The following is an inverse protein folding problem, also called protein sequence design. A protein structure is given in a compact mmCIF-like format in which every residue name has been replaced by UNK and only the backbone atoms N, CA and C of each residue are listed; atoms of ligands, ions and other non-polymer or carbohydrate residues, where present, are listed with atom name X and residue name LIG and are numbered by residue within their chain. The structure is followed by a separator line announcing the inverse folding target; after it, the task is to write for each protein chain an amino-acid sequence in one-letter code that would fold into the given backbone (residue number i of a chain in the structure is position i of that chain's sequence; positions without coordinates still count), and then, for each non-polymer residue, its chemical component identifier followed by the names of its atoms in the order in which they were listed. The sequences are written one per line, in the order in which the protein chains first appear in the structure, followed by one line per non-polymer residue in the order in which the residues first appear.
data_IF_647640873332
#
_entry.id   IF_647640873332
#
_cell.length_a   1.000
_cell.length_b   1.000
_cell.length_c   1.000
_cell.angle_alpha   90.00
_cell.angle_beta   90.00
_cell.angle_gamma   90.00
#
_symmetry.space_group_name_H-M   'P 1'
#
loop_
_entity.id
_entity.type
_entity.pdbx_description
1 polymer ?
#
# COMPACT_ATOMS: atom_id res chain seq x y z
N UNK A 1 14.41 18.58 20.01
CA UNK A 1 13.28 18.88 21.17
C UNK A 1 12.01 17.80 20.78
N UNK A 2 10.85 17.60 21.16
CA UNK A 2 9.94 17.33 21.20
C UNK A 2 8.64 18.53 22.00
N UNK A 3 7.49 18.68 21.05
CA UNK A 3 6.22 18.99 21.66
C UNK A 3 5.38 18.59 21.03
N UNK A 4 4.35 18.54 22.20
CA UNK A 4 2.80 17.60 22.06
C UNK A 4 1.76 19.00 21.83
N UNK A 5 1.29 18.28 21.18
CA UNK A 5 -0.10 18.85 20.36
C UNK A 5 -1.53 18.04 21.23
N UNK A 6 -1.76 18.78 22.07
CA UNK A 6 -3.21 18.14 22.49
C UNK A 6 -4.62 18.77 22.50
N UNK A 7 -5.83 18.32 22.36
CA UNK A 7 -7.27 18.74 22.47
C UNK A 7 -7.25 19.57 23.58
N UNK A 8 -7.68 20.81 23.55
CA UNK A 8 -8.05 21.63 24.69
C UNK A 8 -9.50 22.72 24.50
N UNK A 9 -10.64 21.40 24.67
CA UNK A 9 -11.81 21.54 24.37
C UNK A 9 -12.21 22.40 23.06
N UNK A 10 -13.21 23.38 22.94
CA UNK A 10 -13.65 23.75 21.56
C UNK A 10 -13.90 25.25 21.39
N UNK A 11 -13.86 25.81 20.59
CA UNK A 11 -13.99 27.16 20.45
C UNK A 11 -15.50 27.93 20.36
N UNK A 12 -16.41 28.91 20.86
CA UNK A 12 -17.54 29.62 20.65
C UNK A 12 -17.84 28.64 18.93
N UNK A 13 -17.39 29.04 18.04
CA UNK A 13 -17.74 28.82 16.77
C UNK A 13 -17.30 27.29 16.35
N UNK A 14 -17.57 26.50 17.26
CA UNK A 14 -17.28 24.89 17.56
C UNK A 14 -15.42 24.16 16.76
N UNK A 15 -14.93 24.66 16.85
CA UNK A 15 -13.31 24.50 15.83
C UNK A 15 -12.68 24.24 17.37
N UNK A 16 -11.81 23.23 17.14
CA UNK A 16 -10.90 22.32 18.18
C UNK A 16 -10.46 23.29 18.39
N UNK A 17 -9.84 23.59 19.77
CA UNK A 17 -8.99 23.97 20.59
C UNK A 17 -7.59 23.09 20.54
N UNK A 18 -6.23 23.64 20.59
CA UNK A 18 -5.54 22.87 21.06
C UNK A 18 -4.23 23.77 21.75
N UNK A 19 -3.88 22.97 22.94
CA UNK A 19 -2.80 23.47 23.32
C UNK A 19 -1.20 22.73 22.85
N UNK A 20 0.10 23.44 22.79
CA UNK A 20 1.19 22.82 22.44
C UNK A 20 2.02 22.80 24.28
N UNK A 21 2.27 21.85 24.34
CA UNK A 21 3.06 21.72 25.46
C UNK A 21 4.33 20.91 25.41
N UNK A 22 5.71 21.30 26.39
CA UNK A 22 6.79 20.73 25.92
C UNK A 22 7.04 19.48 26.66
N UNK A 23 7.98 18.64 27.01
CA UNK A 23 8.69 17.35 27.20
C UNK A 23 8.25 17.60 28.94
N UNK A 24 7.99 18.41 29.58
CA UNK A 24 7.33 18.30 31.19
C UNK A 24 5.76 18.76 31.05
N UNK A 25 5.09 18.39 29.88
CA UNK A 25 3.86 18.91 30.30
C UNK A 25 3.69 20.60 31.11
N UNK A 26 4.52 21.81 30.32
CA UNK A 26 4.54 22.90 30.17
C UNK A 26 3.55 23.91 28.78
N UNK A 27 2.96 24.85 29.15
CA UNK A 27 2.71 25.21 27.89
C UNK A 27 3.78 25.81 27.37
N UNK A 28 3.59 25.75 25.83
CA UNK A 28 4.84 26.49 25.01
C UNK A 28 4.85 27.78 25.04
N UNK A 29 4.80 29.00 25.13
CA UNK A 29 5.25 30.21 24.78
C UNK A 29 6.25 30.76 24.12
N UNK A 30 7.13 30.29 24.09
CA UNK A 30 8.58 30.24 23.14
C UNK A 30 7.34 30.82 21.27
N UNK A 31 7.97 32.12 21.04
CA UNK A 31 6.76 32.89 19.41
C UNK A 31 7.59 31.78 18.57
N UNK A 32 8.60 32.01 18.59
CA UNK A 32 9.65 30.97 17.62
C UNK A 32 9.53 29.74 17.16
N UNK A 33 9.08 29.04 17.86
CA UNK A 33 8.57 27.64 18.09
C UNK A 33 6.84 27.86 17.89
N UNK A 34 6.04 28.59 18.55
CA UNK A 34 4.46 28.54 17.76
C UNK A 34 4.34 28.89 16.66
N UNK A 35 5.53 29.50 15.72
CA UNK A 35 5.54 29.86 14.22
C UNK A 35 5.72 28.65 13.70
N UNK A 36 6.84 28.26 14.17
CA UNK A 36 7.43 26.88 13.50
C UNK A 36 6.19 25.45 13.19
N UNK A 37 5.56 25.24 14.34
CA UNK A 37 4.53 24.65 14.64
C UNK A 37 3.28 25.14 13.90
N UNK A 38 3.05 26.21 13.88
CA UNK A 38 1.80 27.16 12.92
C UNK A 38 2.00 26.42 11.17
N UNK A 39 3.60 26.53 10.83
CA UNK A 39 3.73 26.29 9.57
C UNK A 39 3.86 24.84 9.21
N UNK A 40 3.44 23.95 9.94
CA UNK A 40 3.22 22.46 9.91
C UNK A 40 1.76 22.57 9.31
N UNK A 41 0.97 23.69 9.27
CA UNK A 41 -0.35 23.10 9.18
C UNK A 41 -0.67 21.59 9.29
N UNK A 42 -0.80 21.22 10.97
CA UNK A 42 -0.85 20.20 11.57
C UNK A 42 -2.81 20.06 11.26
N UNK A 43 -3.25 18.96 10.58
CA UNK A 43 -4.89 19.01 10.97
C UNK A 43 -5.28 18.58 12.00
N UNK A 44 -6.40 19.89 12.03
CA UNK A 44 -7.06 19.72 13.48
C UNK A 44 -8.07 18.50 13.70
N UNK A 45 -7.95 17.54 12.72
CA UNK A 45 -8.86 16.24 13.51
C UNK A 45 -7.77 15.17 13.76
N UNK A 46 -5.87 15.40 13.89
CA UNK A 46 -5.40 14.68 14.53
C UNK A 46 -5.52 14.49 15.77
N UNK A 47 -4.97 13.16 16.72
CA UNK A 47 -4.88 13.26 18.15
C UNK A 47 -3.54 12.70 18.54
N UNK A 48 -2.94 13.53 19.48
CA UNK A 48 -1.91 12.80 20.56
C UNK A 48 -0.94 13.21 19.31
N UNK A 49 -0.55 14.49 19.28
CA UNK A 49 0.27 14.65 18.08
C UNK A 49 1.60 15.43 18.62
N UNK A 50 2.79 14.65 18.35
CA UNK A 50 4.34 14.70 18.52
C UNK A 50 4.99 15.42 17.63
N UNK A 51 5.31 16.58 18.26
CA UNK A 51 6.39 17.53 17.29
C UNK A 51 7.63 17.49 17.27
N UNK A 52 8.39 16.97 16.28
CA UNK A 52 10.14 17.37 16.50
C UNK A 52 10.84 18.38 15.66
N UNK A 53 11.22 19.49 16.71
CA UNK A 53 12.00 20.44 16.24
C UNK A 53 13.14 20.44 16.93
N UNK A 54 13.77 20.37 15.36
CA UNK A 54 15.36 19.80 15.08
C UNK A 54 15.44 20.42 13.82
N UNK A 55 16.93 20.94 13.50
CA UNK A 55 17.61 21.75 12.47
C UNK A 55 17.48 20.91 11.75
N UNK A 56 17.17 19.47 11.32
CA UNK A 56 16.85 18.84 10.14
C UNK A 56 16.18 17.53 10.53
N UNK A 57 15.20 17.69 10.88
CA UNK A 57 14.41 16.19 11.31
C UNK A 57 14.09 15.74 10.12
N UNK A 58 13.65 14.39 10.27
CA UNK A 58 13.15 13.71 9.22
C UNK A 58 11.69 13.33 9.31
N UNK A 59 11.39 13.23 10.49
CA UNK A 59 9.91 13.59 10.87
C UNK A 59 9.45 14.90 11.43
N UNK A 60 8.44 15.37 10.75
CA UNK A 60 7.76 17.18 11.16
C UNK A 60 7.53 16.81 12.31
N UNK A 61 6.00 15.84 12.03
CA UNK A 61 5.08 15.61 13.22
C UNK A 61 4.85 14.15 12.99
N UNK A 62 3.89 13.50 14.07
CA UNK A 62 3.33 12.23 13.96
C UNK A 62 1.99 12.30 14.86
N UNK A 63 1.07 11.79 14.48
CA UNK A 63 -0.14 11.62 15.24
C UNK A 63 -1.17 10.76 15.00
N UNK A 64 -2.63 10.70 15.44
CA UNK A 64 -3.81 9.85 14.64
C UNK A 64 -4.66 10.37 14.20
N UNK A 65 -5.01 10.07 13.02
CA UNK A 65 -6.10 10.42 12.52
C UNK A 65 -7.55 10.07 12.68
N UNK A 66 -8.57 10.69 12.55
CA UNK A 66 -9.93 10.24 12.84
C UNK A 66 -10.36 8.49 13.29
N UNK A 67 -9.33 7.73 12.03
CA UNK A 67 -9.54 6.47 11.86
C UNK A 67 -8.68 5.32 13.37
N UNK A 68 -7.74 6.41 14.12
CA UNK A 68 -7.19 5.75 15.10
C UNK A 68 -5.58 5.16 14.32
N UNK A 69 -5.34 5.46 13.25
CA UNK A 69 -3.95 5.10 12.24
C UNK A 69 -3.00 6.53 12.60
N UNK A 70 -1.69 5.85 13.15
CA UNK A 70 -0.38 6.78 13.25
C UNK A 70 -0.55 7.13 11.45
N UNK A 71 -0.61 8.70 11.62
CA UNK A 71 0.05 9.42 10.22
C UNK A 71 1.35 9.86 10.95
N UNK A 72 2.24 9.60 9.76
CA UNK A 72 4.08 10.29 10.03
C UNK A 72 4.02 11.27 8.76
N UNK A 73 4.09 13.01 9.57
CA UNK A 73 4.82 13.61 7.94
C UNK A 73 6.26 13.73 7.71
N UNK A 74 6.81 13.25 7.00
CA UNK A 74 8.40 13.60 6.69
C UNK A 74 8.21 14.89 6.11
N UNK A 75 9.84 15.56 6.31
CA UNK A 75 10.08 17.05 5.69
C UNK A 75 10.48 16.64 4.13
N UNK A 76 10.47 17.97 3.87
CA UNK A 76 10.94 18.09 2.26
C UNK A 76 12.49 17.10 1.82
N UNK A 77 13.41 17.58 2.83
CA UNK A 77 14.48 17.01 2.63
C UNK A 77 14.63 15.18 2.47
N UNK A 78 14.01 14.80 3.87
CA UNK A 78 13.88 13.58 3.60
C UNK A 78 12.70 12.82 2.72
N UNK A 79 11.86 13.59 2.05
CA UNK A 79 11.13 13.01 0.66
C UNK A 79 12.04 13.06 -0.19
N UNK A 80 12.62 14.04 -0.87
CA UNK A 80 13.80 14.15 -1.77
C UNK A 80 14.82 13.00 -1.84
N UNK A 81 15.18 12.71 -0.63
CA UNK A 81 16.57 11.69 -0.43
C UNK A 81 15.63 10.16 -0.73
N UNK A 82 14.61 9.89 -0.35
CA UNK A 82 13.51 8.90 -0.20
C UNK A 82 13.03 8.54 -2.13
N UNK A 83 12.69 9.80 -2.56
CA UNK A 83 12.59 9.56 -3.79
C UNK A 83 14.28 9.14 -4.92
N UNK A 84 14.99 9.73 -4.59
CA UNK A 84 16.06 9.70 -4.81
C UNK A 84 16.67 8.14 -4.95
N UNK A 85 16.56 7.54 -3.83
CA UNK A 85 16.75 6.05 -3.59
C UNK A 85 15.85 5.57 -3.86
N UNK A 86 14.48 5.77 -4.50
CA UNK A 86 13.65 4.81 -5.35
C UNK A 86 13.81 4.99 -6.66
N UNK A 87 14.07 5.69 -6.77
CA UNK A 87 14.68 5.99 -8.58
C UNK A 87 15.58 5.10 -8.80
N UNK A 88 16.84 5.12 -8.02
CA UNK A 88 17.94 4.44 -7.92
C UNK A 88 17.82 2.91 -8.06
N UNK A 89 16.86 2.68 -7.10
CA UNK A 89 16.69 1.55 -6.95
C UNK A 89 16.10 0.59 -8.11
N UNK A 90 14.93 1.71 -8.70
CA UNK A 90 14.16 1.32 -9.79
C UNK A 90 14.66 0.84 -11.02
N UNK A 91 16.25 2.14 -11.19
CA UNK A 91 17.41 1.14 -12.40
C UNK A 91 17.60 0.08 -12.27
N UNK A 92 18.19 -0.16 -11.06
CA UNK A 92 18.56 -1.48 -10.97
C UNK A 92 17.80 -2.51 -10.76
N UNK A 93 16.72 -2.30 -10.34
CA UNK A 93 15.50 -3.63 -10.86
C UNK A 93 14.77 -3.43 -12.18
N UNK A 94 15.71 -2.70 -13.10
CA UNK A 94 15.40 -2.71 -14.55
C UNK A 94 16.51 -3.51 -15.19
N UNK A 95 17.65 -3.46 -14.47
CA UNK A 95 18.63 -4.02 -15.12
C UNK A 95 18.38 -5.86 -14.71
N UNK A 96 17.91 -6.01 -13.86
CA UNK A 96 17.47 -7.89 -13.34
C UNK A 96 16.77 -8.16 -13.87
N UNK A 97 15.23 -7.11 -14.14
CA UNK A 97 14.02 -7.69 -14.87
C UNK A 97 13.91 -8.65 -15.95
N UNK A 98 15.04 -9.11 -17.04
CA UNK A 98 15.29 -9.57 -17.92
C UNK A 98 15.57 -11.19 -17.33
N UNK A 99 16.74 -11.62 -16.37
CA UNK A 99 16.63 -12.49 -15.47
C UNK A 99 15.61 -13.00 -14.86
N UNK A 100 14.87 -11.95 -14.17
CA UNK A 100 13.28 -12.47 -13.77
C UNK A 100 12.51 -13.18 -14.11
N UNK A 101 12.27 -12.64 -15.42
CA UNK A 101 11.78 -12.65 -16.38
C UNK A 101 11.79 -14.16 -16.85
N UNK A 102 13.30 -14.90 -17.26
CA UNK A 102 13.32 -15.44 -17.73
C UNK A 102 13.05 -16.78 -17.01
N UNK A 103 13.45 -16.59 -15.14
CA UNK A 103 13.38 -17.53 -14.01
C UNK A 103 11.78 -17.83 -13.80
N UNK A 104 10.99 -16.64 -14.15
CA UNK A 104 9.45 -17.02 -14.40
C UNK A 104 9.19 -18.15 -14.97
N UNK A 105 9.71 -18.06 -16.25
CA UNK A 105 9.26 -18.80 -17.35
C UNK A 105 9.73 -20.29 -17.40
N UNK A 106 11.46 -20.53 -16.83
CA UNK A 106 11.92 -21.42 -16.42
C UNK A 106 10.34 -22.43 -15.43
N UNK A 107 10.23 -21.19 -14.29
CA UNK A 107 9.55 -21.87 -13.78
C UNK A 107 7.91 -22.28 -13.71
N UNK A 108 7.55 -21.17 -14.79
CA UNK A 108 5.82 -21.85 -15.11
C UNK A 108 6.08 -23.09 -16.11
N UNK A 109 6.71 -23.32 -16.53
CA UNK A 109 7.34 -24.34 -17.73
C UNK A 109 7.22 -25.98 -16.62
N UNK A 110 7.70 -25.53 -15.46
CA UNK A 110 8.05 -26.87 -15.15
C UNK A 110 6.61 -27.92 -14.70
N UNK A 111 6.53 -29.38 -14.94
CA UNK A 111 5.26 -30.04 -15.14
C UNK A 111 4.41 -29.88 -13.90
N UNK A 112 5.25 -30.66 -12.43
CA UNK A 112 4.62 -29.93 -11.46
C UNK A 112 4.50 -29.06 -10.85
N UNK A 113 2.73 -28.97 -10.43
CA UNK A 113 2.42 -27.74 -9.56
C UNK A 113 3.56 -27.74 -8.03
N UNK A 114 3.84 -26.58 -8.43
CA UNK A 114 5.20 -26.08 -7.05
C UNK A 114 4.48 -24.88 -6.73
N UNK A 115 4.89 -24.36 -5.40
CA UNK A 115 4.89 -22.77 -5.31
C UNK A 115 5.68 -22.26 -5.46
N UNK A 116 6.94 -22.35 -6.47
CA UNK A 116 7.61 -21.73 -7.28
C UNK A 116 6.95 -21.17 -8.79
N UNK A 117 6.26 -22.12 -9.26
CA UNK A 117 4.83 -22.13 -9.93
C UNK A 117 3.98 -21.27 -10.17
N UNK A 118 3.04 -21.47 -8.97
CA UNK A 118 2.09 -20.56 -8.63
C UNK A 118 2.75 -18.95 -8.24
N UNK A 119 4.06 -18.64 -7.47
CA UNK A 119 4.32 -17.38 -7.31
C UNK A 119 4.50 -17.07 -8.93
N UNK A 120 5.47 -17.57 -9.55
CA UNK A 120 6.04 -16.76 -10.70
C UNK A 120 4.45 -16.95 -11.86
N UNK A 121 3.40 -17.38 -11.98
CA UNK A 121 2.42 -17.16 -12.27
C UNK A 121 1.64 -15.78 -12.15
N UNK A 122 1.65 -15.76 -10.41
CA UNK A 122 1.10 -14.24 -10.14
C UNK A 122 1.40 -13.38 -10.92
N UNK A 123 3.25 -13.81 -10.50
CA UNK A 123 4.50 -12.32 -10.83
C UNK A 123 4.17 -11.74 -12.45
N UNK A 124 3.67 -13.03 -13.15
CA UNK A 124 3.19 -12.76 -14.46
C UNK A 124 2.29 -12.20 -14.84
N UNK A 125 1.42 -12.10 -14.02
CA UNK A 125 -0.25 -11.73 -14.48
C UNK A 125 0.20 -9.99 -13.45
N UNK A 126 1.16 -9.94 -12.55
CA UNK A 126 0.98 -8.40 -11.84
C UNK A 126 2.19 -7.78 -13.36
N UNK A 127 2.98 -8.38 -13.83
CA UNK A 127 3.89 -8.00 -14.73
C UNK A 127 2.65 -7.21 -16.00
N UNK A 128 1.58 -7.89 -16.21
CA UNK A 128 1.07 -7.98 -17.41
C UNK A 128 -0.18 -6.44 -16.58
N UNK A 129 -0.88 -6.96 -15.96
CA UNK A 129 -1.66 -5.98 -15.41
C UNK A 129 -1.64 -4.85 -14.28
N UNK A 130 -0.49 -4.90 -13.49
CA UNK A 130 -0.32 -4.21 -12.60
C UNK A 130 -1.32 -4.11 -11.72
N UNK A 131 -1.72 -5.56 -11.07
CA UNK A 131 -2.36 -6.00 -9.97
C UNK A 131 -1.56 -5.65 -8.54
N UNK A 132 -2.26 -5.63 -7.50
CA UNK A 132 -1.68 -5.56 -6.39
C UNK A 132 -1.74 -6.95 -5.65
N UNK A 133 -0.82 -7.24 -4.75
CA UNK A 133 -0.80 -8.89 -4.08
C UNK A 133 -1.92 -8.16 -2.98
N UNK A 134 -3.06 -9.25 -2.89
CA UNK A 134 -4.09 -9.38 -1.73
C UNK A 134 -3.57 -10.15 -0.41
N UNK A 135 -4.56 -9.60 0.46
CA UNK A 135 -4.41 -10.40 1.82
C UNK A 135 -5.60 -10.66 2.07
N UNK A 136 -5.63 -11.91 3.11
CA UNK A 136 -6.69 -12.41 3.44
C UNK A 136 -7.12 -11.83 4.43
N UNK A 137 -6.23 -10.85 5.26
CA UNK A 137 -7.13 -10.13 7.05
C UNK A 137 -7.91 -9.07 6.06
N UNK A 138 -7.43 -8.43 5.08
CA UNK A 138 -8.33 -7.34 4.19
C UNK A 138 -9.57 -7.49 3.29
N UNK A 139 -9.27 -9.18 2.95
CA UNK A 139 -10.14 -9.37 2.36
C UNK A 139 -11.45 -10.02 3.64
N UNK A 140 -11.09 -10.11 4.51
CA UNK A 140 -12.13 -10.54 6.00
C UNK A 140 -12.63 -9.85 6.09
N UNK A 141 -11.92 -8.66 6.01
CA UNK A 141 -12.26 -6.84 6.80
C UNK A 141 -13.48 -6.31 5.94
N UNK A 142 -13.09 -6.00 5.11
CA UNK A 142 -12.76 -5.04 3.69
C UNK A 142 -13.58 -5.68 2.12
N UNK A 143 -13.80 -6.80 2.32
CA UNK A 143 -14.07 -7.30 1.05
C UNK A 143 -13.10 -7.03 -0.47
N UNK A 144 -11.84 -6.55 0.02
CA UNK A 144 -10.62 -6.20 -1.19
C UNK A 144 -10.25 -7.36 -1.44
N UNK A 145 -9.78 -7.66 -2.69
CA UNK A 145 -8.87 -8.41 -3.28
C UNK A 145 -7.17 -8.00 -3.54
N UNK A 146 -6.33 -8.67 -3.85
CA UNK A 146 -5.36 -8.61 -5.12
C UNK A 146 -5.31 -9.85 -5.69
N UNK A 147 -4.35 -10.21 -6.54
CA UNK A 147 -4.26 -11.05 -7.64
C UNK A 147 -3.55 -12.17 -6.83
N UNK A 148 -3.39 -12.31 -5.70
CA UNK A 148 -2.58 -13.54 -4.84
C UNK A 148 -4.11 -14.30 -4.07
N UNK A 149 -5.13 -13.60 -4.09
CA UNK A 149 -6.43 -14.41 -3.38
C UNK A 149 -7.75 -14.02 -3.87
N UNK A 150 -7.41 -13.93 -5.22
CA UNK A 150 -8.84 -14.18 -6.14
C UNK A 150 -9.17 -15.63 -6.05
N UNK A 151 -10.78 -15.21 -6.29
CA UNK A 151 -11.73 -16.57 -6.29
C UNK A 151 -12.17 -16.80 -7.97
N UNK A 152 -11.98 -18.14 -8.43
CA UNK A 152 -12.45 -18.88 -9.42
C UNK A 152 -13.08 -18.05 -10.27
N UNK A 153 -14.47 -17.23 -9.49
CA UNK A 153 -15.37 -16.44 -10.00
C UNK A 153 -14.95 -14.81 -10.43
N UNK A 154 -13.69 -14.53 -10.07
CA UNK A 154 -13.51 -13.63 -10.44
C UNK A 154 -12.88 -13.34 -12.05
N UNK A 155 -12.73 -14.70 -12.81
CA UNK A 155 -11.94 -15.09 -14.03
C UNK A 155 -13.03 -15.30 -14.55
N UNK A 156 -13.20 -14.59 -15.91
CA UNK A 156 -13.86 -15.28 -17.21
C UNK A 156 -13.39 -15.62 -18.13
N UNK A 157 -14.03 -16.25 -18.85
CA UNK A 157 -13.16 -16.92 -20.53
C UNK A 157 -13.87 -15.98 -21.63
N UNK A 158 -13.84 -15.68 -22.82
CA UNK A 158 -13.94 -15.21 -23.80
C UNK A 158 -13.38 -15.47 -25.03
N UNK A 159 -13.48 -16.54 -25.83
CA UNK A 159 -13.00 -16.98 -26.54
C UNK A 159 -11.43 -17.56 -26.22
N UNK A 160 -10.41 -16.77 -26.83
CA UNK A 160 -9.00 -16.86 -26.69
C UNK A 160 -8.45 -16.28 -25.73
N UNK A 161 -9.32 -15.27 -24.88
CA UNK A 161 -9.17 -13.78 -24.10
C UNK A 161 -9.88 -14.40 -22.74
N UNK A 162 -8.84 -13.88 -21.24
CA UNK A 162 -9.09 -14.15 -20.28
C UNK A 162 -9.04 -13.17 -19.37
N UNK A 163 -10.46 -12.61 -18.56
CA UNK A 163 -10.99 -11.39 -17.93
C UNK A 163 -10.46 -11.68 -16.67
N UNK A 164 -10.03 -10.89 -15.87
CA UNK A 164 -9.64 -11.17 -14.42
C UNK A 164 -10.39 -9.70 -14.28
N UNK A 165 -11.19 -10.06 -13.15
CA UNK A 165 -11.74 -8.73 -12.56
C UNK A 165 -12.36 -9.19 -10.51
N UNK A 166 -11.81 -7.61 -10.13
CA UNK A 166 -12.14 -7.58 -8.90
C UNK A 166 -12.28 -6.58 -7.85
N UNK A 167 -13.09 -6.42 -6.76
CA UNK A 167 -12.71 -5.27 -6.13
C UNK A 167 -11.57 -5.29 -5.08
N UNK A 168 -10.64 -4.40 -5.23
CA UNK A 168 -9.50 -3.99 -4.67
C UNK A 168 -9.13 -3.31 -3.45
N UNK A 169 -8.56 -2.32 -3.22
CA UNK A 169 -8.19 -1.73 -2.26
C UNK A 169 -9.21 -0.23 -2.02
N UNK A 170 -9.43 -0.02 -1.20
CA UNK A 170 -10.40 1.26 -1.47
C UNK A 170 -12.18 1.29 -1.95
N UNK A 171 -12.28 -0.10 -2.43
CA UNK A 171 -13.41 -0.67 -3.40
C UNK A 171 -12.96 -0.08 -4.92
N UNK A 172 -11.73 0.16 -5.26
CA UNK A 172 -11.55 0.15 -6.96
C UNK A 172 -11.72 -0.93 -7.35
N UNK A 173 -12.58 -1.06 -8.62
CA UNK A 173 -12.15 -1.97 -9.55
C UNK A 173 -11.19 -2.30 -10.59
N UNK A 174 -10.67 -3.40 -10.50
CA UNK A 174 -9.24 -4.14 -10.79
C UNK A 174 -9.98 -4.55 -12.11
N UNK A 175 -9.53 -3.99 -13.23
CA UNK A 175 -9.76 -5.00 -14.29
C UNK A 175 -8.44 -5.22 -15.76
N UNK A 176 -8.80 -6.42 -16.01
CA UNK A 176 -7.45 -6.67 -16.95
C UNK A 176 -7.66 -7.49 -17.77
N UNK A 177 -7.18 -7.81 -19.15
CA UNK A 177 -8.04 -9.19 -20.63
C UNK A 177 -6.46 -9.45 -20.59
N UNK A 178 -6.04 -10.60 -20.23
CA UNK A 178 -4.88 -11.09 -20.70
C UNK A 178 -4.68 -11.74 -21.92
N UNK A 179 -4.52 -11.66 -22.99
CA UNK A 179 -4.34 -12.62 -24.37
C UNK A 179 -3.21 -13.29 -24.92
N UNK A 180 -1.79 -13.41 -23.50
CA UNK A 180 -1.51 -14.74 -23.31
C UNK A 180 -2.03 -16.02 -23.32
N UNK A 181 -1.89 -16.94 -24.48
CA UNK A 181 -2.68 -18.11 -24.80
C UNK A 181 -1.75 -18.99 -23.97
N UNK A 182 -0.38 -18.87 -23.81
CA UNK A 182 0.43 -19.60 -22.94
C UNK A 182 -0.19 -19.70 -21.23
N UNK A 183 -0.32 -18.40 -21.20
CA UNK A 183 -0.39 -18.23 -19.29
C UNK A 183 -2.07 -18.36 -18.99
N UNK A 184 -2.78 -18.24 -19.97
CA UNK A 184 -4.42 -18.58 -19.85
C UNK A 184 -4.03 -20.16 -19.90
N UNK A 185 -3.56 -21.05 -20.52
CA UNK A 185 -3.71 -22.51 -20.46
C UNK A 185 -2.98 -23.04 -19.21
N UNK A 186 -2.36 -22.63 -18.34
CA UNK A 186 -1.45 -22.57 -17.25
C UNK A 186 -2.53 -22.12 -16.41
N UNK A 187 -3.07 -20.82 -16.43
CA UNK A 187 -4.07 -20.96 -15.33
C UNK A 187 -5.35 -21.80 -15.24
N UNK A 188 -6.39 -21.84 -16.76
CA UNK A 188 -6.99 -22.76 -16.77
C UNK A 188 -6.77 -24.51 -16.11
N UNK A 189 -5.55 -24.74 -16.33
CA UNK A 189 -4.70 -25.99 -15.27
C UNK A 189 -5.39 -26.02 -14.27
N UNK A 190 -5.26 -24.55 -13.31
CA UNK A 190 -5.16 -24.64 -12.03
C UNK A 190 -6.50 -24.38 -11.50
N UNK A 191 -7.54 -23.61 -12.39
CA UNK A 191 -8.87 -23.90 -12.50
C UNK A 191 -10.19 -24.63 -12.81
N UNK A 192 -9.38 -25.86 -13.19
CA UNK A 192 -10.35 -26.70 -14.29
C UNK A 192 -12.05 -27.20 -13.45
N UNK A 193 -11.50 -27.96 -12.24
CA UNK A 193 -11.97 -28.50 -10.76
C UNK A 193 -11.90 -27.58 -9.73
N UNK A 194 -12.16 -26.44 -9.63
CA UNK A 194 -13.05 -25.58 -8.68
C UNK A 194 -13.35 -24.84 -8.61
N UNK A 195 -14.27 -24.52 -7.78
CA UNK A 195 -15.48 -24.12 -7.44
C UNK A 195 -15.70 -22.65 -7.17
N UNK A 196 -17.05 -22.05 -7.58
CA UNK A 196 -16.62 -20.08 -7.93
C UNK A 196 -15.93 -19.27 -6.84
N UNK A 197 -16.01 -20.09 -5.71
CA UNK A 197 -15.33 -19.39 -4.35
C UNK A 197 -13.83 -20.05 -3.95
N UNK A 198 -13.49 -20.95 -4.63
CA UNK A 198 -12.20 -21.68 -4.44
C UNK A 198 -10.65 -20.23 -4.84
N UNK A 199 -10.05 -20.52 -3.92
CA UNK A 199 -8.72 -19.55 -4.39
C UNK A 199 -8.22 -20.17 -5.79
N UNK A 200 -8.20 -19.24 -6.73
CA UNK A 200 -7.09 -19.36 -7.72
C UNK A 200 -5.56 -20.11 -7.26
N UNK A 201 -4.56 -19.20 -6.72
CA UNK A 201 -3.59 -19.64 -6.60
C UNK A 201 -3.29 -20.29 -4.84
N UNK A 202 -3.59 -21.44 -5.25
CA UNK A 202 -3.15 -22.82 -4.18
C UNK A 202 -2.33 -23.66 -4.45
N UNK A 203 -1.23 -24.50 -3.94
CA UNK A 203 -0.30 -25.72 -4.11
C UNK A 203 -0.55 -26.41 -2.81
#
# INVERSE_FOLDING_TARGET
MIYFRIKDGVTKDKKQKHKILDKFDKQVTDKTVLEYINKLMIPPAYDNVSIFYEKAPKILFEGYDSKGRLQQIYSKLHKKKAAHKKFCNLMEFGKVLPKIKYDLKKNIDTPKLTKNKIISLIIQIIIICGFRIGNIKYQKLYGSFGISNIFKSHIKMSGDLMLIKFVGKKGVINECVIKDKYLINEINKLIKNKKPKDYVFTY
#
